data_IF_525663876926
#
_entry.id   IF_525663876926
#
_cell.length_a   1.000
_cell.length_b   1.000
_cell.length_c   1.000
_cell.angle_alpha   90.00
_cell.angle_beta   90.00
_cell.angle_gamma   90.00
#
_symmetry.space_group_name_H-M   'P 1'
#
loop_
_entity.id
_entity.type
_entity.pdbx_description
1 polymer ?
#
# COMPACT_ATOMS: atom_id res chain seq x y z
N UNK A 1 -23.84 10.19 -5.39
CA UNK A 1 -22.53 9.72 -4.02
C UNK A 1 -21.48 9.67 -5.14
N UNK A 2 -20.60 10.56 -5.00
CA UNK A 2 -19.34 9.40 -5.93
C UNK A 2 -18.69 9.31 -4.83
N UNK A 3 -17.63 7.98 -4.74
CA UNK A 3 -16.63 8.29 -3.87
C UNK A 3 -15.42 7.49 -4.75
N UNK A 4 -14.20 8.99 -4.63
CA UNK A 4 -12.81 8.56 -5.35
C UNK A 4 -11.70 8.50 -4.31
N UNK A 5 -10.83 7.81 -4.50
CA UNK A 5 -9.00 7.76 -3.43
C UNK A 5 -8.41 6.99 -4.04
N UNK A 6 -7.13 7.64 -4.61
CA UNK A 6 -6.67 7.07 -5.01
C UNK A 6 -5.42 6.62 -3.53
N UNK A 7 -4.43 5.15 -3.65
CA UNK A 7 -3.72 4.76 -2.81
C UNK A 7 -1.80 5.15 -3.45
N UNK A 8 -1.23 5.92 -3.03
CA UNK A 8 -0.09 6.02 -3.49
C UNK A 8 1.16 5.13 -2.54
N UNK A 9 2.06 5.00 -3.52
CA UNK A 9 3.49 4.23 -2.55
C UNK A 9 4.37 5.53 -3.42
N UNK A 10 4.89 5.14 -1.94
CA UNK A 10 6.29 6.56 -2.04
C UNK A 10 7.29 6.57 -1.23
N UNK A 11 8.51 7.08 -1.72
CA UNK A 11 9.63 6.92 -1.35
C UNK A 11 10.29 8.52 -1.31
N UNK A 12 10.77 9.11 -0.42
CA UNK A 12 11.44 9.88 -0.02
C UNK A 12 12.79 9.31 0.12
N UNK A 13 13.59 10.20 -0.36
CA UNK A 13 14.98 10.16 0.10
C UNK A 13 15.58 11.83 0.13
N UNK A 14 16.16 11.75 1.09
CA UNK A 14 16.61 12.62 2.36
C UNK A 14 18.26 12.87 1.93
N UNK A 15 18.76 14.42 1.33
CA UNK A 15 20.27 14.31 1.21
C UNK A 15 20.57 15.30 1.93
N UNK A 16 21.83 15.44 2.72
CA UNK A 16 21.94 16.98 3.43
C UNK A 16 23.02 17.48 1.84
N UNK A 17 22.77 18.72 1.48
CA UNK A 17 23.61 19.09 0.52
C UNK A 17 24.66 20.29 1.01
N UNK A 18 25.12 20.01 2.27
CA UNK A 18 26.57 20.98 3.00
C UNK A 18 27.43 20.28 2.73
N UNK A 19 27.43 19.12 2.94
CA UNK A 19 29.19 17.82 2.60
C UNK A 19 29.69 17.62 3.85
N UNK A 20 28.73 18.39 4.35
CA UNK A 20 30.26 18.00 6.08
C UNK A 20 29.43 16.46 6.18
N UNK A 21 28.69 15.50 5.29
CA UNK A 21 28.41 13.99 5.24
C UNK A 21 28.56 13.91 4.49
N UNK A 22 29.33 13.14 3.50
CA UNK A 22 29.67 12.93 2.41
C UNK A 22 29.41 11.24 2.56
N UNK A 23 29.15 10.86 3.65
CA UNK A 23 29.65 9.84 4.56
C UNK A 23 28.45 8.64 4.81
N UNK A 24 27.52 9.97 5.24
CA UNK A 24 26.13 9.65 5.67
C UNK A 24 24.79 8.69 4.68
N UNK A 25 24.56 7.30 4.90
CA UNK A 25 23.63 7.12 4.10
C UNK A 25 22.63 8.14 3.68
N UNK A 26 22.14 8.35 2.78
CA UNK A 26 20.76 8.89 2.74
C UNK A 26 19.50 8.33 3.35
N UNK A 27 18.95 9.12 4.36
CA UNK A 27 17.79 8.72 5.09
C UNK A 27 16.64 8.46 3.89
N UNK A 28 16.24 7.29 4.31
CA UNK A 28 15.02 6.88 3.18
C UNK A 28 13.57 6.69 4.32
N UNK A 29 12.54 7.33 3.99
CA UNK A 29 11.67 6.87 4.13
C UNK A 29 10.32 6.69 2.86
N UNK A 30 9.63 5.30 3.15
CA UNK A 30 8.94 4.84 2.48
C UNK A 30 7.75 5.17 3.15
N UNK A 31 6.46 4.59 2.03
CA UNK A 31 5.10 4.87 2.87
C UNK A 31 4.23 4.16 1.71
N UNK A 32 3.40 3.81 2.19
CA UNK A 32 1.72 3.68 1.09
C UNK A 32 0.89 4.41 1.93
N UNK A 33 -0.20 5.57 1.55
CA UNK A 33 -0.83 6.48 1.49
C UNK A 33 -2.14 6.64 0.63
N UNK A 34 -3.32 6.53 1.35
CA UNK A 34 -4.50 6.92 0.98
C UNK A 34 -5.07 8.13 1.80
N UNK A 35 -5.82 9.42 1.21
CA UNK A 35 -6.63 10.14 1.41
C UNK A 35 -7.90 9.21 1.35
N UNK A 36 -8.45 9.63 2.39
CA UNK A 36 -10.17 8.75 2.88
C UNK A 36 -11.13 9.79 2.87
N UNK A 37 -11.47 10.54 1.75
CA UNK A 37 -13.18 11.27 2.03
C UNK A 37 -14.33 10.68 2.63
N UNK A 38 -14.57 11.26 3.92
CA UNK A 38 -16.14 10.45 4.62
C UNK A 38 -17.15 11.33 3.46
N UNK A 39 -17.64 10.51 2.48
CA UNK A 39 -19.04 11.73 2.17
C UNK A 39 -20.04 11.34 3.04
N UNK A 40 -21.00 12.18 3.41
CA UNK A 40 -22.55 11.84 3.75
C UNK A 40 -23.24 11.41 2.63
N UNK A 41 -24.70 11.09 3.38
CA UNK A 41 -26.01 11.36 2.34
C UNK A 41 -25.94 11.89 1.25
N UNK A 42 -25.88 13.14 1.33
CA UNK A 42 -25.94 14.87 0.57
C UNK A 42 -24.62 14.66 -0.54
N UNK A 43 -23.87 14.39 -0.54
CA UNK A 43 -22.53 14.04 -0.91
C UNK A 43 -21.33 15.11 -0.81
N UNK A 44 -21.64 15.38 0.77
CA UNK A 44 -20.60 16.51 1.24
C UNK A 44 -19.35 15.50 1.97
N UNK A 45 -18.14 15.98 1.64
CA UNK A 45 -17.29 15.41 2.28
C UNK A 45 -17.62 15.91 3.86
N UNK A 46 -17.41 15.31 4.60
CA UNK A 46 -17.66 15.70 6.29
C UNK A 46 -16.55 15.60 7.17
N UNK A 47 -15.66 14.52 6.97
CA UNK A 47 -14.22 14.62 7.26
C UNK A 47 -13.89 13.99 5.72
N UNK A 48 -11.90 14.09 6.60
CA UNK A 48 -10.74 13.71 5.45
C UNK A 48 -10.10 13.25 6.37
N UNK A 49 -9.77 11.56 6.25
CA UNK A 49 -8.82 11.18 7.01
C UNK A 49 -7.16 10.94 5.56
N UNK A 50 -6.13 11.00 6.37
CA UNK A 50 -4.99 9.89 5.60
C UNK A 50 -4.76 8.68 6.29
N UNK A 51 -4.79 8.04 5.40
CA UNK A 51 -3.92 6.46 6.33
C UNK A 51 -2.52 6.68 5.63
N UNK A 52 -2.01 6.22 6.28
CA UNK A 52 -0.25 5.60 5.62
C UNK A 52 -0.54 4.11 6.56
N UNK A 53 0.60 3.42 5.86
CA UNK A 53 0.82 2.32 6.15
C UNK A 53 2.06 1.54 5.68
N UNK A 54 2.70 0.50 6.32
CA UNK A 54 4.04 -0.22 5.50
C UNK A 54 3.56 -0.85 4.41
N UNK A 55 2.27 -1.58 4.88
CA UNK A 55 1.86 -2.39 3.03
C UNK A 55 0.91 -1.91 2.28
N UNK A 56 0.54 -1.77 1.43
CA UNK A 56 -0.34 -0.98 0.67
C UNK A 56 -1.98 -2.15 1.19
N UNK A 57 -1.96 -3.08 1.31
CA UNK A 57 -2.89 -4.12 2.21
C UNK A 57 -3.75 -3.05 3.30
N UNK A 58 -2.67 -2.81 4.39
CA UNK A 58 -3.04 -3.08 5.58
C UNK A 58 -3.39 -1.22 5.19
N UNK A 59 -3.05 -0.41 4.51
CA UNK A 59 -3.47 1.05 4.15
C UNK A 59 -4.84 0.52 3.93
N UNK A 60 -5.02 0.44 3.03
CA UNK A 60 -6.67 -0.17 2.53
C UNK A 60 -7.37 -0.27 3.66
N UNK A 61 -6.99 -1.81 4.49
CA UNK A 61 -7.74 -2.15 5.43
C UNK A 61 -7.99 -1.02 6.79
N UNK A 62 -7.21 -0.14 7.10
CA UNK A 62 -7.41 0.41 7.98
C UNK A 62 -8.71 1.97 7.74
N UNK A 63 -8.13 2.31 5.69
CA UNK A 63 -9.29 3.36 5.21
C UNK A 63 -10.73 2.63 5.09
N UNK A 64 -10.89 0.86 4.96
CA UNK A 64 -12.07 0.45 4.62
C UNK A 64 -12.45 0.78 6.39
N UNK A 65 -12.09 0.08 7.24
CA UNK A 65 -12.77 0.64 8.68
C UNK A 65 -13.07 2.07 8.72
N UNK A 66 -12.63 2.72 8.78
CA UNK A 66 -12.86 4.35 8.81
C UNK A 66 -14.32 4.25 7.46
N UNK A 67 -14.30 3.97 6.90
CA UNK A 67 -15.67 4.03 5.87
C UNK A 67 -16.87 3.94 6.78
N UNK A 68 -16.17 2.08 6.83
CA UNK A 68 -17.80 1.57 7.53
C UNK A 68 -17.67 1.98 8.79
N UNK A 69 -16.87 2.38 9.70
CA UNK A 69 -17.48 2.75 10.74
C UNK A 69 -18.34 4.33 10.37
N UNK A 70 -17.63 4.97 9.58
CA UNK A 70 -18.59 6.57 9.35
C UNK A 70 -20.11 5.89 8.81
N UNK A 71 -20.04 5.21 7.66
CA UNK A 71 -21.25 4.88 7.28
C UNK A 71 -22.47 4.34 7.91
N UNK A 72 -21.57 3.23 9.19
CA UNK A 72 -22.23 2.93 9.73
C UNK A 72 -23.29 4.05 11.27
N UNK A 73 -22.11 4.96 11.71
CA UNK A 73 -22.09 5.69 13.29
C UNK A 73 -22.13 7.14 12.97
N UNK A 74 -21.62 7.58 12.05
CA UNK A 74 -21.71 9.19 11.01
C UNK A 74 -20.11 9.68 11.76
N UNK A 75 -19.91 10.82 11.05
CA UNK A 75 -18.49 11.04 11.75
C UNK A 75 -17.88 10.92 13.04
N UNK A 76 -16.64 10.52 13.06
CA UNK A 76 -15.47 9.88 13.44
C UNK A 76 -14.93 11.06 14.99
N UNK A 77 -14.90 12.11 14.37
CA UNK A 77 -14.03 12.61 15.82
C UNK A 77 -15.10 13.62 16.28
N UNK A 78 -16.53 14.08 15.61
CA UNK A 78 -17.15 14.67 16.62
C UNK A 78 -18.42 13.40 17.58
N UNK A 79 -17.74 12.92 17.98
CA UNK A 79 -18.54 11.62 18.92
C UNK A 79 -18.33 11.94 20.48
N UNK A 80 -19.13 11.66 21.16
CA UNK A 80 -18.83 11.84 22.69
C UNK A 80 -18.21 10.59 22.99
N UNK A 81 -17.98 9.63 22.88
CA UNK A 81 -17.33 8.73 22.93
C UNK A 81 -16.75 8.46 21.55
N UNK A 82 -15.05 8.05 22.01
CA UNK A 82 -14.29 8.10 21.05
C UNK A 82 -14.00 7.39 20.43
N UNK A 83 -13.72 7.16 19.20
CA UNK A 83 -13.48 5.31 18.22
C UNK A 83 -11.80 4.94 18.17
N UNK A 84 -12.08 4.03 18.80
CA UNK A 84 -10.85 2.81 19.30
C UNK A 84 -10.35 2.83 18.26
N UNK A 85 -9.26 2.93 17.67
CA UNK A 85 -8.54 3.32 16.58
C UNK A 85 -7.52 1.94 16.69
N UNK A 86 -7.51 2.01 18.11
CA UNK A 86 -6.26 0.70 18.30
C UNK A 86 -7.08 -0.69 18.21
N UNK A 87 -8.28 -1.03 18.62
CA UNK A 87 -9.12 -2.22 18.68
C UNK A 87 -9.12 -2.22 17.41
N UNK A 88 -9.52 -1.25 16.17
CA UNK A 88 -10.16 -0.97 14.86
C UNK A 88 -8.74 -1.51 14.26
N UNK A 89 -7.85 -1.39 14.80
CA UNK A 89 -5.99 -1.63 14.11
C UNK A 89 -6.08 -3.31 14.05
N UNK A 90 -6.03 -3.59 15.75
CA UNK A 90 -6.00 -4.86 16.02
C UNK A 90 -7.13 -6.25 15.42
N UNK A 91 -8.56 -5.41 15.23
CA UNK A 91 -9.53 -6.32 14.22
C UNK A 91 -8.99 -6.42 12.79
N UNK A 92 -8.08 -5.90 12.58
CA UNK A 92 -7.76 -6.14 10.73
C UNK A 92 -6.33 -6.74 10.81
N UNK A 93 -5.82 -7.32 12.06
CA UNK A 93 -4.54 -7.42 11.76
C UNK A 93 -4.91 -9.27 12.06
N UNK A 94 -4.12 -9.86 10.79
CA UNK A 94 -3.81 -11.04 10.43
C UNK A 94 -2.69 -11.88 11.12
N UNK A 95 -3.43 -13.07 11.92
CA UNK A 95 -2.08 -13.84 12.44
C UNK A 95 -0.70 -13.61 11.68
N UNK A 96 -0.92 -14.19 10.63
CA UNK A 96 0.19 -14.17 9.65
C UNK A 96 1.02 -12.93 9.47
N UNK A 97 0.01 -11.79 9.43
CA UNK A 97 1.32 -10.33 9.02
C UNK A 97 1.74 -10.10 10.82
N UNK A 98 0.80 -10.29 11.58
CA UNK A 98 1.27 -9.97 13.26
C UNK A 98 2.64 -10.72 13.42
N UNK A 99 2.64 -11.92 13.32
CA UNK A 99 3.56 -13.31 13.25
C UNK A 99 5.18 -13.31 12.66
N UNK A 100 5.01 -12.62 11.35
CA UNK A 100 5.90 -12.42 10.12
C UNK A 100 6.60 -11.52 9.64
N UNK A 101 5.46 -9.97 9.98
CA UNK A 101 6.21 -8.45 9.73
C UNK A 101 6.00 -8.25 10.67
N UNK A 102 7.57 -8.08 11.79
CA UNK A 102 7.59 -7.04 12.85
C UNK A 102 7.47 -5.98 12.96
N UNK A 103 7.81 -5.25 11.10
CA UNK A 103 7.91 -4.21 11.19
C UNK A 103 6.92 -3.55 10.54
N UNK A 104 5.59 -3.85 10.91
CA UNK A 104 4.32 -3.17 10.41
C UNK A 104 4.15 -2.52 10.97
N UNK A 105 3.29 -1.01 10.23
CA UNK A 105 3.13 0.48 10.54
C UNK A 105 2.01 0.76 10.30
N UNK A 106 1.26 1.57 10.85
CA UNK A 106 0.12 2.24 10.47
C UNK A 106 0.02 3.60 11.32
N UNK A 107 -0.65 4.38 10.09
CA UNK A 107 -0.67 5.76 10.61
C UNK A 107 -1.90 6.18 10.70
N UNK A 108 -2.67 7.14 11.09
CA UNK A 108 -3.74 8.12 10.83
C UNK A 108 -3.57 9.42 11.00
N UNK A 109 -4.42 10.31 10.03
CA UNK A 109 -4.19 11.81 9.78
C UNK A 109 -5.22 11.93 9.96
N UNK A 110 -5.83 13.49 10.62
CA UNK A 110 -6.14 14.48 10.23
C UNK A 110 -5.98 15.65 10.73
N UNK A 111 -6.50 16.44 9.81
CA UNK A 111 -6.26 17.76 9.25
C UNK A 111 -4.67 17.77 9.48
N UNK A 112 -3.80 16.67 9.07
CA UNK A 112 -1.99 17.24 9.32
C UNK A 112 -1.36 16.42 10.77
N UNK A 113 -2.37 16.36 11.81
CA UNK A 113 -1.86 15.66 12.80
C UNK A 113 -2.35 14.38 12.88
N UNK A 114 -1.35 13.60 13.67
CA UNK A 114 -1.54 11.99 13.76
C UNK A 114 -2.07 12.24 15.03
N UNK A 115 -3.21 11.30 14.48
CA UNK A 115 -4.57 10.91 16.02
C UNK A 115 -4.58 9.51 16.42
N UNK A 116 -3.72 8.84 15.66
CA UNK A 116 -3.26 7.42 15.82
C UNK A 116 -2.20 6.86 15.52
N UNK A 117 -1.30 6.23 15.64
CA UNK A 117 -0.16 5.17 15.15
C UNK A 117 0.16 4.05 15.77
N UNK A 118 0.59 3.21 14.95
CA UNK A 118 1.44 1.88 15.62
C UNK A 118 2.72 1.14 15.06
N UNK A 119 3.74 0.87 15.85
CA UNK A 119 4.33 0.62 14.95
C UNK A 119 5.78 1.49 14.27
N UNK A 120 6.71 0.92 14.21
CA UNK A 120 7.56 2.09 13.80
C UNK A 120 7.69 2.54 11.89
N UNK A 121 7.30 4.25 12.18
CA UNK A 121 7.24 4.64 11.13
C UNK A 121 8.24 5.92 11.20
N UNK A 122 8.43 6.47 10.00
CA UNK A 122 9.49 7.35 9.56
C UNK A 122 8.88 8.80 10.28
N UNK A 123 9.30 9.23 10.88
CA UNK A 123 8.75 10.95 11.20
C UNK A 123 8.23 11.87 10.12
N UNK A 124 9.28 11.99 9.63
CA UNK A 124 9.45 12.84 8.18
C UNK A 124 7.94 12.85 7.46
N UNK A 125 7.07 11.42 7.49
CA UNK A 125 5.86 11.63 6.98
C UNK A 125 4.76 12.39 7.94
N UNK A 126 5.41 13.13 8.60
CA UNK A 126 4.15 13.75 9.63
C UNK A 126 4.16 15.07 9.29
N UNK A 127 5.73 15.47 9.12
CA UNK A 127 5.90 16.97 8.30
C UNK A 127 5.64 17.13 7.13
N UNK A 128 5.45 16.05 6.18
CA UNK A 128 4.90 16.10 5.02
C UNK A 128 3.05 15.76 5.07
N UNK A 129 2.21 15.54 5.98
CA UNK A 129 0.73 15.20 6.09
C UNK A 129 0.77 17.09 6.68
N UNK A 130 1.54 17.47 7.50
CA UNK A 130 1.97 18.69 8.20
C UNK A 130 1.60 19.61 7.06
N UNK A 131 2.76 19.64 6.03
CA UNK A 131 2.25 20.55 4.58
C UNK A 131 1.76 20.48 4.19
N UNK A 132 0.84 19.48 3.48
CA UNK A 132 0.10 18.81 2.78
C UNK A 132 -1.33 20.07 3.59
N UNK A 133 -1.60 19.46 4.79
CA UNK A 133 -2.70 19.69 5.51
C UNK A 133 -2.89 21.54 5.55
N UNK A 134 -1.76 22.11 5.02
CA UNK A 134 -1.99 23.93 5.08
C UNK A 134 -2.08 24.08 3.48
N UNK A 135 -1.90 23.33 2.49
CA UNK A 135 -1.92 23.67 0.89
C UNK A 135 -2.93 22.58 0.20
N UNK A 136 -4.50 22.14 0.82
CA UNK A 136 -4.69 21.22 0.19
C UNK A 136 -5.11 21.04 -1.52
N UNK A 137 -4.72 19.84 -2.07
CA UNK A 137 -4.94 19.96 -3.15
C UNK A 137 -3.75 19.89 -4.26
N UNK A 138 -2.65 19.64 -3.49
CA UNK A 138 -1.08 20.03 -4.04
C UNK A 138 -0.38 19.28 -3.57
N UNK A 139 -0.58 17.77 -3.37
CA UNK A 139 0.57 17.11 -2.34
C UNK A 139 1.62 17.50 -3.45
N UNK A 140 2.14 17.61 -3.78
CA UNK A 140 3.85 17.34 -4.51
C UNK A 140 3.86 18.82 -4.15
N UNK A 141 3.60 19.70 -4.07
CA UNK A 141 3.82 21.03 -3.45
C UNK A 141 4.40 20.68 -1.64
N UNK A 142 3.86 19.87 -1.04
CA UNK A 142 3.79 19.65 0.39
C UNK A 142 5.29 19.08 0.50
N UNK A 143 6.11 18.54 -1.17
CA UNK A 143 7.76 17.97 -0.78
C UNK A 143 8.56 19.37 -0.41
N UNK A 144 7.85 20.72 -1.36
CA UNK A 144 8.84 21.66 -1.41
C UNK A 144 8.64 22.45 0.13
N UNK A 145 7.81 22.63 0.52
CA UNK A 145 7.30 23.21 1.71
C UNK A 145 7.82 22.53 2.61
N UNK A 146 8.19 21.03 2.55
CA UNK A 146 8.79 20.39 3.58
C UNK A 146 10.01 20.74 4.08
N UNK A 147 10.82 20.74 2.37
CA UNK A 147 12.03 21.54 2.31
C UNK A 147 12.59 22.64 2.68
N UNK A 148 11.78 23.54 2.38
CA UNK A 148 11.66 25.10 2.62
C UNK A 148 11.21 25.27 4.52
N UNK A 149 10.82 24.51 4.98
CA UNK A 149 10.77 24.44 6.40
C UNK A 149 11.89 23.96 7.53
N UNK A 150 12.16 22.74 6.74
CA UNK A 150 13.96 22.24 6.75
C UNK A 150 15.14 23.13 6.76
N UNK A 151 15.24 24.00 5.86
CA UNK A 151 15.71 24.66 5.37
C UNK A 151 15.40 26.17 6.67
N UNK A 152 14.77 26.62 6.84
CA UNK A 152 14.03 27.57 8.06
C UNK A 152 14.48 26.97 9.26
N UNK A 153 14.47 25.85 9.70
CA UNK A 153 15.42 25.13 10.97
C UNK A 153 16.60 25.02 11.06
N UNK A 154 17.45 25.46 10.05
CA UNK A 154 18.93 25.22 9.61
C UNK A 154 19.40 23.82 8.75
N UNK A 155 18.36 22.82 8.73
CA UNK A 155 19.02 21.95 8.01
C UNK A 155 18.68 21.93 6.26
N UNK A 156 20.10 22.08 5.45
CA UNK A 156 19.81 22.25 4.13
C UNK A 156 20.01 21.03 3.44
N UNK A 157 18.67 20.12 3.35
CA UNK A 157 18.18 18.94 2.88
C UNK A 157 17.54 19.07 1.75
N UNK A 158 17.89 18.27 0.57
CA UNK A 158 17.64 18.13 -0.50
C UNK A 158 16.14 16.52 -0.66
N UNK A 159 14.79 16.75 -0.78
CA UNK A 159 13.86 15.49 -0.84
C UNK A 159 14.29 15.55 -2.39
N UNK A 160 14.34 13.73 -2.48
CA UNK A 160 13.75 13.11 -3.66
C UNK A 160 12.73 12.53 -3.53
N UNK A 161 11.53 12.85 -4.22
CA UNK A 161 9.71 12.38 -3.77
C UNK A 161 9.72 11.51 -5.14
N UNK A 162 9.85 9.75 -5.02
CA UNK A 162 8.80 8.87 -6.10
C UNK A 162 7.93 8.37 -5.58
N UNK A 163 6.60 9.05 -6.28
CA UNK A 163 5.44 8.44 -5.69
C UNK A 163 4.52 7.88 -7.33
N UNK A 164 4.02 6.77 -6.85
CA UNK A 164 3.82 5.95 -7.85
C UNK A 164 2.00 5.57 -7.49
N UNK A 165 1.04 5.76 -8.35
CA UNK A 165 -0.21 4.74 -8.20
C UNK A 165 0.05 3.37 -7.90
N UNK A 166 -0.94 2.98 -6.61
CA UNK A 166 -0.98 1.48 -6.28
C UNK A 166 -2.31 1.35 -6.66
N UNK A 167 -3.41 1.85 -6.28
CA UNK A 167 -4.99 1.58 -6.35
C UNK A 167 -5.27 2.94 -7.05
N UNK A 168 -6.43 2.94 -7.97
CA UNK A 168 -7.71 3.79 -8.14
C UNK A 168 -8.65 2.99 -7.78
N UNK A 169 -9.70 3.73 -6.96
CA UNK A 169 -11.03 3.40 -6.53
C UNK A 169 -12.28 4.46 -6.49
N UNK A 170 -13.01 4.41 -7.68
CA UNK A 170 -14.07 5.06 -7.67
C UNK A 170 -15.29 4.50 -7.47
N UNK A 171 -16.31 4.98 -6.10
CA UNK A 171 -17.18 4.01 -6.28
C UNK A 171 -18.89 5.27 -6.90
N UNK A 172 -19.79 4.87 -7.39
CA UNK A 172 -21.21 5.54 -7.57
C UNK A 172 -22.39 4.44 -7.42
N UNK A 173 -23.41 5.14 -7.11
CA UNK A 173 -24.38 4.59 -7.40
C UNK A 173 -24.80 3.37 -8.57
N UNK A 174 -24.73 2.24 -8.08
CA UNK A 174 -25.33 1.10 -9.06
C UNK A 174 -23.82 0.68 -9.33
N UNK A 175 -22.74 1.03 -9.44
CA UNK A 175 -21.68 0.66 -10.21
C UNK A 175 -20.17 1.26 -9.13
N UNK A 176 -19.18 0.09 -9.39
CA UNK A 176 -17.67 0.85 -8.97
C UNK A 176 -16.68 0.22 -9.80
N UNK A 177 -15.31 0.70 -9.86
CA UNK A 177 -14.58 0.52 -10.03
C UNK A 177 -13.27 0.41 -9.48
N UNK A 178 -12.03 -0.32 -9.58
CA UNK A 178 -11.03 -0.51 -8.85
C UNK A 178 -9.87 -0.97 -9.62
N UNK A 179 -8.67 0.26 -9.83
CA UNK A 179 -7.92 -0.37 -11.02
C UNK A 179 -6.63 -0.33 -9.57
N UNK A 180 -6.04 -1.12 -9.68
CA UNK A 180 -4.85 -1.85 -9.59
C UNK A 180 -3.44 -1.39 -10.14
N UNK A 181 -2.43 -1.25 -9.90
CA UNK A 181 -1.62 -1.03 -10.77
C UNK A 181 -0.19 -1.86 -9.94
N UNK A 182 0.27 -3.00 -10.71
CA UNK A 182 0.79 -4.04 -10.17
C UNK A 182 2.43 -3.89 -10.93
N UNK A 183 3.16 -3.74 -10.18
CA UNK A 183 4.86 -3.86 -10.99
C UNK A 183 5.29 -5.61 -10.57
N UNK A 184 5.01 -6.22 -11.75
CA UNK A 184 5.45 -7.57 -11.75
C UNK A 184 6.84 -7.19 -12.13
N UNK A 185 7.72 -8.38 -11.65
CA UNK A 185 9.52 -7.82 -12.41
C UNK A 185 9.56 -7.79 -13.69
N UNK A 186 8.86 -8.26 -14.88
CA UNK A 186 9.45 -7.96 -16.58
C UNK A 186 8.64 -7.13 -16.56
N UNK A 187 6.83 -6.32 -15.73
CA UNK A 187 5.92 -5.24 -16.40
C UNK A 187 5.22 -4.60 -15.78
N UNK A 188 5.32 -3.33 -16.09
CA UNK A 188 4.25 -2.62 -14.97
C UNK A 188 2.59 -3.53 -15.44
N UNK A 189 1.60 -3.67 -14.94
CA UNK A 189 0.31 -4.32 -15.82
C UNK A 189 -0.40 -4.40 -14.81
N UNK A 190 -1.48 -3.00 -15.40
CA UNK A 190 -3.02 -2.75 -14.42
C UNK A 190 -3.82 -3.73 -14.79
N UNK A 191 -4.72 -3.85 -13.84
CA UNK A 191 -5.58 -4.62 -13.73
C UNK A 191 -6.66 -4.44 -13.00
N UNK A 192 -7.53 -4.11 -13.80
CA UNK A 192 -9.08 -3.82 -12.89
C UNK A 192 -10.11 -4.26 -12.78
N UNK A 193 -11.17 -4.26 -11.45
CA UNK A 193 -12.33 -4.79 -11.75
C UNK A 193 -13.18 -3.97 -11.55
N UNK A 194 -14.39 -4.07 -12.09
CA UNK A 194 -15.34 -3.51 -12.72
C UNK A 194 -16.48 -4.16 -11.86
N UNK A 195 -17.44 -3.04 -10.91
CA UNK A 195 -18.22 -4.18 -10.03
C UNK A 195 -19.70 -3.40 -10.13
N UNK A 196 -20.87 -3.87 -10.32
CA UNK A 196 -22.16 -3.61 -10.48
C UNK A 196 -23.43 -4.37 -9.41
N UNK A 197 -24.21 -3.44 -9.30
CA UNK A 197 -25.35 -3.92 -8.64
C UNK A 197 -25.94 -5.11 -9.00
N UNK A 198 -25.89 -6.67 -8.16
CA UNK A 198 -27.03 -7.73 -8.22
C UNK A 198 -27.81 -8.34 -7.67
N UNK A 199 -29.25 -7.85 -8.11
CA UNK A 199 -30.73 -7.84 -7.39
C UNK A 199 -30.84 -6.91 -6.42
N UNK A 200 -30.52 -7.58 -4.60
CA UNK A 200 -30.88 -6.66 -3.72
C UNK A 200 -29.44 -5.79 -3.03
N UNK A 201 -28.04 -6.94 -3.23
CA UNK A 201 -27.17 -6.65 -3.30
C UNK A 201 -26.34 -5.16 -3.94
N UNK A 202 -26.33 -4.26 -3.05
CA UNK A 202 -25.89 -2.93 -3.52
C UNK A 202 -24.37 -2.61 -3.45
N UNK A 203 -23.56 -2.23 -4.30
CA UNK A 203 -22.34 -2.10 -4.26
C UNK A 203 -21.87 -0.93 -3.27
N UNK A 204 -21.02 -0.74 -2.41
CA UNK A 204 -20.58 -0.32 -1.43
C UNK A 204 -19.03 0.51 -0.99
N UNK A 205 -18.59 0.79 -1.09
CA UNK A 205 -17.49 1.98 -0.70
C UNK A 205 -16.33 0.39 0.18
N UNK A 206 -16.99 0.25 1.00
CA UNK A 206 -16.59 -0.88 1.79
C UNK A 206 -16.06 -1.74 1.31
N UNK A 207 -16.94 -2.81 0.45
CA UNK A 207 -16.83 -3.69 -0.14
C UNK A 207 -15.86 -3.47 -1.19
N UNK A 208 -15.86 -2.34 -2.07
CA UNK A 208 -14.86 -2.59 -3.27
C UNK A 208 -13.21 -1.86 -2.59
N UNK A 209 -12.94 -1.60 -1.57
CA UNK A 209 -11.94 -1.41 -0.68
C UNK A 209 -11.32 -2.80 -0.23
N UNK A 210 -11.95 -3.65 0.55
CA UNK A 210 -12.07 -5.05 0.92
C UNK A 210 -11.51 -6.07 -0.07
N UNK A 211 -12.41 -5.91 -1.68
CA UNK A 211 -11.63 -6.67 -2.18
C UNK A 211 -10.13 -6.30 -2.96
N UNK A 212 -10.19 -5.05 -2.75
CA UNK A 212 -9.04 -4.44 -3.54
C UNK A 212 -7.52 -4.78 -2.22
N UNK A 213 -7.96 -4.73 -1.04
CA UNK A 213 -7.00 -4.77 -0.39
C UNK A 213 -6.93 -6.17 0.19
N UNK A 214 -7.31 -7.42 -0.31
CA UNK A 214 -7.39 -8.65 -0.70
C UNK A 214 -6.63 -9.25 -2.06
N UNK A 215 -7.09 -8.78 -3.04
CA UNK A 215 -5.85 -8.74 -4.02
C UNK A 215 -4.99 -8.38 -4.01
N UNK A 216 -4.41 -7.13 -3.49
CA UNK A 216 -3.23 -6.57 -3.20
C UNK A 216 -2.04 -7.35 -2.99
N UNK A 217 -2.59 -8.13 -1.28
CA UNK A 217 -2.44 -8.93 -0.19
C UNK A 217 -2.47 -10.23 -1.20
N UNK A 218 -3.39 -10.76 -1.38
CA UNK A 218 -2.81 -12.47 -2.18
C UNK A 218 -1.55 -12.05 -3.77
N UNK A 219 -1.59 -10.97 -4.02
CA UNK A 219 -0.66 -10.63 -5.40
C UNK A 219 0.83 -10.70 -4.38
N UNK A 220 1.04 -10.21 -2.90
CA UNK A 220 1.93 -9.84 -2.58
C UNK A 220 2.73 -11.30 -2.20
N UNK A 221 1.72 -11.77 -1.38
CA UNK A 221 2.21 -13.38 -0.87
C UNK A 221 2.26 -14.33 -1.79
N UNK A 222 1.70 -14.32 -3.07
CA UNK A 222 2.18 -15.05 -3.79
C UNK A 222 3.63 -15.01 -4.62
N UNK A 223 3.96 -13.89 -4.40
CA UNK A 223 5.40 -13.84 -5.27
C UNK A 223 6.31 -14.20 -4.05
N UNK A 224 5.91 -13.93 -2.87
CA UNK A 224 6.65 -13.84 -1.85
C UNK A 224 7.30 -15.71 -1.59
N UNK A 225 5.46 -16.44 -1.80
CA UNK A 225 5.49 -17.85 -1.77
C UNK A 225 6.61 -18.44 -3.25
N UNK A 226 6.49 -17.86 -4.00
CA UNK A 226 6.98 -18.79 -5.07
C UNK A 226 8.24 -18.31 -5.59
N UNK A 227 9.13 -16.76 -4.74
CA UNK A 227 10.39 -16.84 -4.29
C UNK A 227 11.09 -18.14 -3.33
N UNK A 228 10.26 -18.41 -2.27
CA UNK A 228 10.56 -18.85 -1.32
C UNK A 228 10.37 -20.53 -1.50
N UNK A 229 9.71 -20.67 -2.65
CA UNK A 229 9.80 -22.28 -2.84
C UNK A 229 11.18 -22.54 -4.00
N UNK A 230 11.13 -21.98 -4.90
CA UNK A 230 12.57 -21.49 -5.79
C UNK A 230 14.02 -21.72 -4.69
N UNK A 231 13.97 -20.90 -3.94
CA UNK A 231 15.37 -21.13 -2.78
C UNK A 231 14.96 -22.74 -1.93
N UNK A 232 13.73 -23.04 -1.49
CA UNK A 232 13.68 -24.42 -0.97
C UNK A 232 14.07 -25.45 -2.18
N UNK A 233 13.91 -25.26 -3.33
CA UNK A 233 13.97 -26.28 -4.67
C UNK A 233 15.38 -26.36 -4.51
N UNK A 234 16.44 -25.11 -4.44
CA UNK A 234 17.83 -24.70 -5.06
C UNK A 234 18.59 -25.41 -3.61
N UNK A 235 17.49 -25.63 -2.69
CA UNK A 235 18.56 -25.87 -1.66
C UNK A 235 19.16 -24.82 -0.62
N UNK A 236 19.00 -23.71 -0.96
CA UNK A 236 19.55 -22.60 -0.58
C UNK A 236 18.77 -22.23 1.49
N UNK A 237 17.58 -22.74 1.48
CA UNK A 237 16.92 -22.84 2.39
C UNK A 237 16.30 -23.83 2.83
N UNK A 238 16.52 -23.96 4.36
CA UNK A 238 16.00 -25.85 4.83
C UNK A 238 14.43 -25.99 4.84
N UNK A 239 14.23 -26.46 4.68
CA UNK A 239 12.17 -26.90 4.60
C UNK A 239 11.73 -26.52 6.07
N UNK A 240 12.36 -26.31 7.16
CA UNK A 240 11.32 -26.11 8.45
C UNK A 240 12.28 -24.62 8.84
N UNK A 241 12.99 -23.60 8.11
CA UNK A 241 13.37 -22.65 8.35
C UNK A 241 12.03 -21.54 8.52
N UNK A 242 12.84 -20.09 9.48
CA UNK A 242 11.87 -19.26 9.33
C UNK A 242 10.82 -18.94 8.00
N UNK A 243 11.58 -18.55 7.09
CA UNK A 243 10.94 -18.56 5.91
C UNK A 243 10.19 -19.57 4.90
N UNK A 244 10.57 -20.77 5.18
CA UNK A 244 10.21 -21.76 4.97
C UNK A 244 8.40 -21.58 5.67
N UNK A 245 8.15 -21.63 7.04
CA UNK A 245 7.29 -21.41 7.63
C UNK A 245 5.84 -20.27 7.88
N UNK A 246 6.92 -18.64 7.20
CA UNK A 246 6.53 -17.21 6.85
C UNK A 246 5.71 -18.36 5.56
N UNK A 247 5.81 -18.58 4.35
CA UNK A 247 5.95 -18.87 3.21
C UNK A 247 4.45 -20.22 3.56
N UNK A 248 4.37 -20.90 4.32
CA UNK A 248 3.16 -21.90 4.44
C UNK A 248 2.06 -20.88 4.92
N UNK A 249 2.54 -20.32 6.37
CA UNK A 249 1.50 -19.54 7.20
C UNK A 249 0.95 -17.89 5.59
N UNK A 250 1.50 -17.73 4.53
CA UNK A 250 1.00 -17.26 3.69
C UNK A 250 0.04 -17.83 2.41
N UNK A 251 0.28 -19.02 2.45
CA UNK A 251 -0.44 -20.12 1.65
C UNK A 251 -1.52 -20.47 2.10
N UNK A 252 -1.83 -20.47 3.35
CA UNK A 252 -3.31 -20.38 4.27
C UNK A 252 -3.62 -19.56 4.36
N UNK A 253 -3.50 -18.19 4.38
CA UNK A 253 -3.54 -16.53 4.39
C UNK A 253 -3.99 -16.54 2.92
N UNK A 254 -3.28 -16.37 2.03
CA UNK A 254 -3.77 -16.89 0.36
C UNK A 254 -5.23 -17.76 0.10
N UNK A 255 -5.82 -18.91 0.57
CA UNK A 255 -6.88 -19.93 0.52
C UNK A 255 -7.55 -18.63 1.23
N UNK A 256 -7.80 -17.90 2.36
CA UNK A 256 -8.66 -16.74 2.88
C UNK A 256 -9.20 -15.73 1.93
N UNK A 257 -8.19 -15.33 1.59
CA UNK A 257 -7.85 -13.75 0.58
C UNK A 257 -8.69 -14.44 -0.71
N UNK A 258 -8.39 -15.66 -1.37
CA UNK A 258 -9.52 -16.01 -2.65
C UNK A 258 -10.58 -16.17 -1.99
N UNK A 259 -11.13 -16.61 -0.99
CA UNK A 259 -12.93 -16.89 0.09
C UNK A 259 -13.40 -15.34 -0.19
N UNK A 260 -12.68 -14.74 0.46
CA UNK A 260 -12.97 -13.02 0.84
C UNK A 260 -13.22 -12.36 -0.66
N UNK A 261 -12.51 -12.54 -1.95
CA UNK A 261 -13.14 -12.35 -3.33
C UNK A 261 -13.89 -13.14 -4.04
N UNK A 262 -14.08 -14.31 -3.67
CA UNK A 262 -14.86 -15.12 -4.43
C UNK A 262 -16.68 -14.70 -3.40
N UNK A 263 -16.09 -14.11 -2.30
CA UNK A 263 -17.68 -13.83 -1.74
C UNK A 263 -18.44 -12.34 -2.20
N UNK A 264 -17.40 -11.66 -2.75
CA UNK A 264 -17.52 -10.50 -3.42
C UNK A 264 -18.13 -10.55 -4.63
N UNK A 265 -17.21 -11.74 -5.61
CA UNK A 265 -18.05 -12.16 -6.63
C UNK A 265 -19.63 -12.72 -6.81
N UNK A 266 -19.86 -13.64 -5.51
CA UNK A 266 -20.94 -14.25 -5.15
C UNK A 266 -22.02 -12.98 -5.19
N UNK A 267 -21.89 -12.32 -4.32
CA UNK A 267 -22.79 -10.94 -4.10
C UNK A 267 -22.93 -9.82 -4.82
N UNK A 268 -22.22 -9.91 -6.36
CA UNK A 268 -21.95 -8.42 -6.80
C UNK A 268 -21.82 -8.78 -8.21
N UNK A 269 -22.26 -8.07 -9.33
CA UNK A 269 -21.56 -8.59 -11.08
C UNK A 269 -20.01 -7.98 -11.16
N UNK A 270 -19.32 -8.93 -10.74
CA UNK A 270 -18.37 -8.27 -10.88
C UNK A 270 -17.18 -8.99 -12.70
N UNK A 271 -16.72 -7.75 -13.22
CA UNK A 271 -16.17 -7.78 -14.32
C UNK A 271 -14.57 -7.34 -13.91
N UNK A 272 -13.64 -8.32 -14.67
CA UNK A 272 -12.35 -7.92 -14.86
C UNK A 272 -11.33 -7.80 -15.82
N UNK A 273 -10.35 -7.37 -15.85
CA UNK A 273 -9.85 -6.79 -16.90
C UNK A 273 -8.36 -6.40 -16.50
N UNK A 274 -7.41 -6.68 -17.59
CA UNK A 274 -7.48 -8.13 -18.20
C UNK A 274 -8.23 -9.23 -18.22
N UNK A 275 -7.83 -10.03 -16.79
CA UNK A 275 -8.15 -10.91 -16.20
C UNK A 275 -7.51 -10.73 -14.74
N UNK A 276 -8.84 -11.94 -14.12
CA UNK A 276 -8.11 -11.73 -12.63
C UNK A 276 -6.92 -12.53 -12.13
N UNK A 277 -5.71 -11.86 -11.34
CA UNK A 277 -4.67 -12.51 -11.15
C UNK A 277 -5.61 -13.72 -10.22
N UNK A 278 -4.91 -14.59 -10.70
CA UNK A 278 -5.12 -16.02 -10.22
C UNK A 278 -4.11 -16.37 -8.92
N UNK A 279 -3.95 -16.22 -7.68
CA UNK A 279 -2.84 -16.18 -6.96
C UNK A 279 -1.87 -17.66 -7.00
N UNK A 280 -2.71 -18.63 -7.35
CA UNK A 280 -1.70 -19.97 -7.45
C UNK A 280 -1.02 -19.65 -9.03
N UNK A 281 -0.96 -18.83 -9.84
CA UNK A 281 -0.48 -18.98 -11.33
C UNK A 281 0.44 -17.60 -10.59
N UNK A 282 0.16 -17.01 -10.52
CA UNK A 282 1.07 -15.73 -10.01
C UNK A 282 2.60 -16.69 -8.86
N UNK A 283 1.81 -17.56 -8.09
CA UNK A 283 3.21 -18.42 -7.33
C UNK A 283 3.91 -19.26 -8.46
N UNK A 284 3.30 -19.85 -9.37
CA UNK A 284 3.83 -20.39 -10.50
C UNK A 284 5.55 -19.25 -11.36
N UNK A 285 4.46 -18.05 -11.60
CA UNK A 285 5.32 -17.54 -12.34
C UNK A 285 6.25 -16.45 -11.70
N UNK A 286 6.12 -16.51 -10.06
CA UNK A 286 7.25 -16.04 -9.27
C UNK A 286 8.10 -16.71 -9.43
N UNK A 287 7.92 -17.93 -8.80
CA UNK A 287 8.93 -19.53 -8.90
C UNK A 287 10.15 -19.12 -10.73
N UNK A 288 9.32 -19.54 -11.74
CA UNK A 288 9.86 -18.71 -13.26
C UNK A 288 10.72 -17.91 -13.24
N UNK A 289 10.05 -16.76 -12.22
CA UNK A 289 11.17 -15.09 -12.88
C UNK A 289 12.34 -15.97 -11.89
N UNK A 290 12.43 -16.20 -10.72
CA UNK A 290 13.69 -16.33 -9.92
C UNK A 290 14.93 -17.74 -10.44
N UNK A 291 14.29 -18.88 -11.41
CA UNK A 291 15.01 -19.38 -11.67
C UNK A 291 15.74 -18.97 -13.18
N UNK A 292 14.73 -17.66 -13.94
CA UNK A 292 15.08 -17.57 -15.08
C UNK A 292 16.37 -16.46 -14.73
N UNK A 293 16.39 -15.69 -13.56
CA UNK A 293 17.42 -14.70 -13.18
C UNK A 293 18.28 -15.06 -12.52
N UNK A 294 18.52 -16.58 -11.73
CA UNK A 294 20.13 -17.39 -11.93
C UNK A 294 20.35 -17.81 -12.87
N UNK A 295 19.62 -18.22 -14.25
CA UNK A 295 19.84 -18.84 -14.91
C UNK A 295 20.78 -17.79 -16.21
N UNK A 296 20.73 -16.39 -15.61
CA UNK A 296 21.21 -15.66 -16.63
C UNK A 296 22.81 -15.73 -16.20
N UNK A 297 23.73 -15.42 -16.96
CA UNK A 297 25.06 -15.19 -16.74
C UNK A 297 25.50 -13.81 -16.01
N UNK A 298 26.51 -13.35 -15.04
CA UNK A 298 26.89 -12.59 -14.79
C UNK A 298 27.07 -11.33 -15.84
N UNK A 299 26.00 -10.37 -14.95
CA UNK A 299 26.56 -8.75 -16.21
C UNK A 299 28.18 -8.92 -15.88
N UNK A 300 28.86 -8.69 -17.60
CA UNK A 300 30.17 -8.61 -17.33
C UNK A 300 30.30 -6.91 -17.43
N UNK A 301 30.53 -6.81 -16.11
CA UNK A 301 31.29 -5.21 -15.96
C UNK A 301 31.73 -4.65 -16.92
N UNK A 302 31.63 -4.20 -18.43
CA UNK A 302 32.45 -3.50 -19.00
C UNK A 302 33.31 -2.42 -17.93
N UNK A 303 34.79 -2.94 -18.00
CA UNK A 303 35.73 -1.85 -17.49
C UNK A 303 35.30 -0.59 -18.19
N UNK A 304 35.28 1.00 -17.62
CA UNK A 304 35.19 1.73 -17.64
C UNK A 304 36.83 2.15 -18.66
N UNK A 305 36.13 2.72 -20.15
CA UNK A 305 36.94 2.91 -21.12
C UNK A 305 37.97 4.20 -20.53
N UNK A 306 38.95 3.75 -20.11
CA UNK A 306 40.43 4.63 -19.95
C UNK A 306 40.08 5.94 -21.00
N UNK A 307 39.91 7.24 -20.60
CA UNK A 307 40.42 8.37 -21.56
C UNK A 307 41.52 8.51 -21.69
N UNK A 308 41.92 7.65 -22.98
CA UNK A 308 43.50 7.95 -23.66
C UNK A 308 43.14 8.94 -24.41
N UNK A 309 43.44 10.77 -23.88
CA UNK A 309 43.88 11.64 -24.28
C UNK A 309 45.01 11.90 -24.16
N UNK A 310 45.59 11.83 -25.55
CA UNK A 310 47.17 12.22 -25.92
C UNK A 310 46.58 13.84 -27.21
#
# INVERSE_FOLDING_TARGET
MEFSTTLLREKFILRDIKGDIISAPPMIATSNRMAVPLINRRGDVVETFVVRAQSMHSCIRMATKLVQTFQRVGPIMAREEAFDFEDAWLSLSDDHDVRFNPARWVAVYHKGKVIFESGGRHPFLDVIEKCDSKNPGNYDNAVTLAEDAFRKAGHNLTISHDASIGLVITVKVGSGRGGLILRNPNKRTTFNFIVEDRGEHKVTVSQCLTVAAALLEGIQLAFQIGMTNERLRQGLIERFSPPAKEAESGRQRMVRLSAEVKNFENLLDVRYRPEKPEFPQMVLEAERFVREQNSRPPREEQPDRADTSS
#
